data_IF_601694147210
#
_entry.id   IF_601694147210
#
_cell.length_a   1.000
_cell.length_b   1.000
_cell.length_c   1.000
_cell.angle_alpha   90.00
_cell.angle_beta   90.00
_cell.angle_gamma   90.00
#
_symmetry.space_group_name_H-M   'P 1'
#
loop_
_entity.id
_entity.type
_entity.pdbx_description
1 polymer ?
#
# COMPACT_ATOMS: atom_id res chain seq x y z
N UNK A 1 15.96 -18.41 6.44
CA UNK A 1 15.36 -17.68 5.93
C UNK A 1 15.42 -18.00 4.12
N UNK A 2 14.31 -18.37 3.29
CA UNK A 2 14.61 -18.25 1.65
C UNK A 2 15.58 -17.07 1.19
N UNK A 3 16.20 -17.79 0.22
CA UNK A 3 17.62 -17.00 -0.67
C UNK A 3 16.66 -15.66 -1.19
N UNK A 4 15.79 -15.94 -2.08
CA UNK A 4 15.15 -14.73 -2.95
C UNK A 4 14.58 -13.95 -1.86
N UNK A 5 14.13 -14.09 -0.59
CA UNK A 5 14.07 -13.08 0.40
C UNK A 5 15.01 -12.42 0.97
N UNK A 6 16.19 -13.45 1.06
CA UNK A 6 16.88 -12.67 1.68
C UNK A 6 17.75 -11.85 0.58
N UNK A 7 18.13 -11.90 -0.60
CA UNK A 7 18.12 -11.13 -1.97
C UNK A 7 17.43 -10.06 -1.93
N UNK A 8 15.85 -10.11 -1.92
CA UNK A 8 14.55 -9.06 -2.10
C UNK A 8 15.55 -8.13 -1.18
N UNK A 9 15.40 -8.50 0.59
CA UNK A 9 15.96 -7.82 1.63
C UNK A 9 17.39 -7.08 1.83
N UNK A 10 18.35 -7.68 1.04
CA UNK A 10 19.70 -7.12 0.71
C UNK A 10 19.46 -5.79 0.04
N UNK A 11 18.61 -6.13 -0.79
CA UNK A 11 18.59 -5.22 -2.19
C UNK A 11 17.84 -4.12 -1.92
N UNK A 12 17.15 -4.05 -0.89
CA UNK A 12 16.09 -3.47 -0.17
C UNK A 12 16.81 -2.19 0.63
N UNK A 13 18.18 -2.90 1.46
CA UNK A 13 19.23 -1.95 2.05
C UNK A 13 19.65 -0.87 1.35
N UNK A 14 20.31 -1.30 0.09
CA UNK A 14 21.05 -0.92 -0.86
C UNK A 14 20.35 -0.04 -1.72
N UNK A 15 18.76 0.20 -2.26
CA UNK A 15 18.24 0.73 -2.58
C UNK A 15 17.85 2.06 -1.66
N UNK A 16 17.85 1.55 -0.11
CA UNK A 16 17.44 2.88 0.86
C UNK A 16 18.58 3.61 1.17
N UNK A 17 19.81 3.09 0.99
CA UNK A 17 21.47 3.67 1.14
C UNK A 17 21.46 4.92 0.06
N UNK A 18 20.84 4.64 -1.14
CA UNK A 18 21.08 5.34 -2.46
C UNK A 18 19.75 6.59 -2.60
N UNK A 19 18.66 6.30 -1.88
CA UNK A 19 17.53 6.93 -2.01
C UNK A 19 18.23 8.30 -0.75
N UNK A 20 18.77 7.52 0.66
CA UNK A 20 19.13 8.53 1.38
C UNK A 20 19.77 9.61 1.00
N UNK A 21 21.18 9.32 0.04
CA UNK A 21 22.13 9.84 -0.12
C UNK A 21 21.43 11.37 -1.08
N UNK A 22 20.60 10.91 -1.94
CA UNK A 22 20.07 11.37 -2.81
C UNK A 22 19.05 12.81 -2.48
N UNK A 23 18.16 11.83 -1.90
CA UNK A 23 16.52 12.59 -1.66
C UNK A 23 16.57 12.99 0.19
N UNK A 24 17.43 13.84 -0.09
CA UNK A 24 17.39 14.27 1.24
C UNK A 24 16.67 15.12 1.89
N UNK A 25 15.69 15.82 1.21
CA UNK A 25 14.97 16.60 1.71
C UNK A 25 13.22 15.44 1.64
N UNK A 26 12.91 14.69 0.95
CA UNK A 26 12.18 13.71 1.30
C UNK A 26 11.62 12.80 2.67
N UNK A 27 10.63 12.63 2.78
CA UNK A 27 10.46 11.42 4.20
C UNK A 27 11.47 10.40 4.41
N UNK A 28 12.37 10.17 5.70
CA UNK A 28 12.87 8.83 5.78
C UNK A 28 11.97 7.49 5.69
N UNK A 29 10.69 7.39 6.17
CA UNK A 29 10.21 6.67 5.58
C UNK A 29 9.51 6.32 3.97
N UNK A 30 9.58 7.19 3.64
CA UNK A 30 9.00 7.30 2.15
C UNK A 30 10.37 6.63 1.60
N UNK A 31 11.18 7.12 1.76
CA UNK A 31 12.69 5.74 1.15
C UNK A 31 12.61 4.53 1.33
N UNK A 32 12.18 4.51 2.38
CA UNK A 32 12.11 2.50 2.96
C UNK A 32 10.93 2.08 1.98
N UNK A 33 10.06 2.31 1.58
CA UNK A 33 8.58 1.78 0.59
C UNK A 33 9.26 2.02 -0.74
N UNK A 34 9.97 3.18 -1.07
CA UNK A 34 10.42 3.39 -2.61
C UNK A 34 11.58 2.07 -2.90
N UNK A 35 11.99 1.91 -1.59
CA UNK A 35 13.65 1.15 -1.83
C UNK A 35 13.13 -0.62 -2.14
N UNK A 36 12.15 -0.90 -1.02
CA UNK A 36 11.31 -1.57 -1.22
C UNK A 36 10.62 -2.19 -2.30
N UNK A 37 9.79 -1.30 -2.68
CA UNK A 37 9.14 -0.95 -4.57
C UNK A 37 10.30 -1.86 -5.43
N UNK A 38 11.61 -1.01 -5.48
CA UNK A 38 12.25 -1.09 -6.31
C UNK A 38 12.99 -2.59 -5.99
N UNK A 39 13.08 -3.10 -4.65
CA UNK A 39 13.31 -4.51 -4.32
C UNK A 39 12.67 -5.66 -4.81
N UNK A 40 11.50 -5.86 -4.73
CA UNK A 40 10.31 -6.45 -5.28
C UNK A 40 10.74 -7.31 -6.83
N UNK A 41 11.07 -6.07 -7.38
CA UNK A 41 10.85 -6.28 -8.42
C UNK A 41 12.62 -6.39 -9.20
N UNK A 42 13.45 -6.75 -7.99
CA UNK A 42 14.72 -7.24 -8.66
C UNK A 42 16.10 -6.22 -9.03
N UNK A 43 14.98 -4.47 -8.94
CA UNK A 43 15.81 -3.93 -9.31
C UNK A 43 16.74 -3.06 -8.63
N UNK A 44 17.64 -2.25 -9.13
CA UNK A 44 18.70 -1.29 -8.23
C UNK A 44 17.59 -0.04 -8.65
N UNK A 45 17.68 1.09 -7.34
CA UNK A 45 17.59 1.95 -7.49
C UNK A 45 17.90 3.05 -8.85
N UNK A 46 17.50 3.74 -9.91
CA UNK A 46 18.00 4.79 -10.27
C UNK A 46 17.79 6.37 -9.51
N UNK A 47 18.64 7.08 -9.30
CA UNK A 47 18.41 8.02 -8.24
C UNK A 47 18.72 9.04 -9.84
N UNK A 48 19.14 8.91 -10.97
CA UNK A 48 18.69 10.36 -11.90
C UNK A 48 17.63 9.90 -12.41
N UNK A 49 17.37 8.99 -13.27
CA UNK A 49 15.39 8.51 -13.73
C UNK A 49 14.51 9.31 -12.71
N UNK A 50 14.85 9.07 -11.41
CA UNK A 50 13.42 9.24 -10.60
C UNK A 50 13.94 10.78 -10.52
N UNK A 51 15.23 11.59 -10.17
CA UNK A 51 15.12 13.05 -10.09
C UNK A 51 14.21 13.39 -11.55
N UNK A 52 14.57 13.04 -12.51
CA UNK A 52 14.51 13.53 -14.15
C UNK A 52 12.71 13.66 -13.82
N UNK A 53 12.03 12.25 -13.40
CA UNK A 53 10.73 11.89 -13.32
C UNK A 53 10.09 13.03 -12.73
N UNK A 54 10.77 13.31 -11.20
CA UNK A 54 10.48 14.93 -10.48
C UNK A 54 10.11 15.69 -11.39
N UNK A 55 11.34 16.63 -11.97
CA UNK A 55 11.16 17.37 -12.81
C UNK A 55 10.29 17.54 -13.86
N UNK A 56 9.92 16.30 -14.44
CA UNK A 56 8.92 16.04 -15.55
C UNK A 56 7.46 16.80 -14.90
N UNK A 57 7.14 15.67 -13.66
CA UNK A 57 6.10 15.98 -13.26
C UNK A 57 5.74 17.61 -12.33
N UNK A 58 6.85 17.98 -11.86
CA UNK A 58 6.88 19.57 -11.59
C UNK A 58 6.37 20.54 -12.96
N UNK A 59 6.86 20.52 -13.87
CA UNK A 59 6.71 20.68 -15.72
C UNK A 59 5.41 20.60 -16.17
N UNK A 60 4.51 19.29 -15.78
CA UNK A 60 3.56 19.58 -16.16
C UNK A 60 2.68 19.71 -15.33
N UNK A 61 2.65 19.52 -13.96
CA UNK A 61 1.98 20.49 -12.81
C UNK A 61 1.95 21.81 -12.12
N UNK A 62 0.72 22.07 -11.61
CA UNK A 62 0.34 23.27 -11.03
C UNK A 62 1.87 22.94 -9.64
N UNK A 63 2.06 24.30 -8.91
CA UNK A 63 2.61 24.14 -7.43
C UNK A 63 1.61 23.44 -6.72
N UNK A 64 0.23 23.65 -7.02
CA UNK A 64 -0.43 23.28 -5.58
C UNK A 64 -1.12 21.41 -6.19
N UNK A 65 -0.83 21.01 -7.15
CA UNK A 65 -0.65 19.65 -7.51
C UNK A 65 -0.58 18.48 -6.64
N UNK A 66 -1.88 17.79 -6.49
CA UNK A 66 -1.77 16.47 -5.78
C UNK A 66 -0.70 15.48 -6.02
N UNK A 67 0.13 15.49 -6.73
CA UNK A 67 1.29 14.71 -7.43
C UNK A 67 2.72 15.46 -7.14
N UNK A 68 2.38 16.49 -6.07
CA UNK A 68 3.87 16.68 -5.62
C UNK A 68 3.93 16.68 -3.78
N UNK A 69 4.45 17.55 -3.23
CA UNK A 69 4.77 17.24 -1.89
C UNK A 69 5.41 15.51 -1.70
N UNK A 70 4.87 14.54 -1.00
CA UNK A 70 5.23 13.61 -0.49
C UNK A 70 5.04 12.65 -1.59
N UNK A 71 3.74 12.68 -2.10
CA UNK A 71 3.43 12.01 -3.57
C UNK A 71 4.84 11.92 -4.58
N UNK A 72 5.11 13.09 -4.78
CA UNK A 72 6.23 13.30 -5.67
C UNK A 72 7.26 12.32 -5.76
N UNK A 73 7.68 11.58 -4.46
CA UNK A 73 8.86 10.68 -4.47
C UNK A 73 7.86 9.05 -4.99
N UNK A 74 6.83 9.07 -4.52
CA UNK A 74 6.89 7.64 -5.23
C UNK A 74 5.87 7.47 -5.55
N UNK A 75 5.17 8.67 -6.50
CA UNK A 75 4.94 8.46 -8.11
C UNK A 75 6.29 8.78 -8.85
N UNK A 76 7.27 9.23 -8.31
CA UNK A 76 8.23 8.83 -9.31
C UNK A 76 8.56 7.54 -9.23
N UNK A 77 8.66 7.00 -8.40
CA UNK A 77 9.14 5.42 -8.26
C UNK A 77 8.33 4.59 -8.98
N UNK A 78 6.84 4.76 -8.90
CA UNK A 78 6.11 4.04 -9.09
C UNK A 78 6.19 4.14 -11.29
N UNK A 79 6.39 5.91 -11.58
CA UNK A 79 7.01 5.66 -13.02
C UNK A 79 8.25 5.22 -13.67
N UNK A 80 9.08 5.25 -12.52
CA UNK A 80 9.99 4.49 -12.94
C UNK A 80 9.95 2.74 -13.74
N UNK A 81 8.97 2.73 -13.08
CA UNK A 81 8.47 0.80 -13.30
C UNK A 81 7.99 1.04 -15.04
N UNK A 82 7.26 2.03 -15.45
CA UNK A 82 6.51 2.55 -16.97
C UNK A 82 7.76 2.59 -17.66
N UNK A 83 7.51 1.79 -19.09
CA UNK A 83 8.21 1.68 -20.23
C UNK A 83 7.84 3.41 -20.65
N UNK A 84 6.94 3.98 -20.72
CA UNK A 84 6.81 5.62 -21.38
C UNK A 84 6.27 6.37 -20.25
N UNK A 85 7.26 6.66 -19.35
CA UNK A 85 6.40 7.28 -17.89
C UNK A 85 5.68 8.39 -18.44
N UNK A 86 6.69 9.04 -19.63
CA UNK A 86 5.39 10.58 -20.27
C UNK A 86 4.33 10.51 -20.32
N UNK A 87 3.87 9.51 -21.45
CA UNK A 87 2.77 8.90 -21.75
C UNK A 87 1.65 8.62 -20.36
N UNK A 88 2.47 7.36 -20.04
CA UNK A 88 1.65 6.96 -18.94
C UNK A 88 1.08 8.28 -17.80
N UNK A 89 2.27 9.25 -17.46
CA UNK A 89 1.82 10.20 -16.55
C UNK A 89 0.56 11.13 -17.53
N UNK A 90 0.78 11.67 -18.39
CA UNK A 90 -0.69 12.22 -19.30
C UNK A 90 -1.90 11.61 -19.12
N UNK A 91 -1.66 9.93 -19.00
CA UNK A 91 -2.62 9.55 -18.89
C UNK A 91 -3.36 9.61 -17.63
N UNK A 92 -2.57 9.85 -16.26
CA UNK A 92 -2.70 10.00 -14.78
C UNK A 92 -3.82 11.20 -14.86
N UNK A 93 -3.14 12.37 -15.89
CA UNK A 93 -3.47 13.79 -15.58
C UNK A 93 -4.67 13.47 -16.29
N UNK A 94 -5.51 12.88 -16.96
CA UNK A 94 -6.62 13.13 -18.02
C UNK A 94 -7.07 12.52 -17.30
N UNK A 95 -7.18 10.88 -16.60
CA UNK A 95 -7.53 10.15 -15.58
C UNK A 95 -8.19 10.99 -14.37
N UNK A 96 -7.01 11.27 -13.44
CA UNK A 96 -6.81 12.27 -12.45
C UNK A 96 -8.29 13.53 -12.58
N UNK A 97 -8.36 14.34 -13.71
CA UNK A 97 -9.61 15.14 -13.65
C UNK A 97 -10.71 14.82 -13.86
N UNK A 98 -11.17 13.53 -14.81
CA UNK A 98 -12.09 12.66 -14.88
C UNK A 98 -12.45 12.45 -13.70
N UNK A 99 -12.00 11.89 -12.65
CA UNK A 99 -12.34 11.53 -11.40
C UNK A 99 -12.54 12.36 -10.52
N UNK A 100 -11.89 13.56 -10.64
CA UNK A 100 -12.79 15.11 -10.26
C UNK A 100 -13.79 15.39 -10.58
N UNK A 101 -14.34 15.17 -11.96
CA UNK A 101 -15.78 15.80 -12.40
C UNK A 101 -16.76 14.19 -11.54
N UNK A 102 -16.11 13.60 -11.32
CA UNK A 102 -17.48 12.21 -10.79
C UNK A 102 -17.42 13.07 -9.05
N UNK A 103 -16.50 13.89 -8.59
CA UNK A 103 -16.47 14.18 -7.28
C UNK A 103 -15.08 13.99 -6.54
N UNK A 104 -14.69 12.97 -6.57
CA UNK A 104 -13.07 12.75 -6.18
C UNK A 104 -12.57 13.61 -5.69
N UNK A 105 -12.42 14.07 -4.44
CA UNK A 105 -11.79 15.43 -4.06
C UNK A 105 -10.01 15.26 -3.78
N UNK A 106 -9.59 16.72 -3.94
CA UNK A 106 -8.07 16.73 -4.03
C UNK A 106 -8.01 16.01 -2.38
N UNK A 107 -6.77 15.01 -2.55
CA UNK A 107 -6.24 14.49 -1.25
C UNK A 107 -5.24 13.75 -1.84
N UNK A 108 -3.94 13.52 -0.99
CA UNK A 108 -2.75 12.97 -0.65
C UNK A 108 -2.88 11.34 -1.38
N UNK A 109 -4.37 10.88 -1.64
CA UNK A 109 -4.45 9.24 -1.71
C UNK A 109 -4.63 9.11 -3.46
N UNK A 110 -5.78 10.50 -3.95
CA UNK A 110 -5.92 10.69 -4.98
C UNK A 110 -5.10 10.14 -6.18
N UNK A 111 -3.63 10.64 -6.25
CA UNK A 111 -2.64 10.28 -7.42
C UNK A 111 -2.50 8.79 -7.43
N UNK A 112 -2.39 7.77 -6.57
CA UNK A 112 -2.36 7.42 -5.90
C UNK A 112 -3.52 6.14 -7.15
N UNK A 113 -4.84 6.37 -6.64
CA UNK A 113 -5.65 5.99 -7.21
C UNK A 113 -6.18 6.21 -8.31
N UNK A 114 -5.61 7.18 -9.54
CA UNK A 114 -4.94 7.61 -10.40
C UNK A 114 -3.97 6.65 -11.20
N UNK A 115 -2.90 6.55 -10.50
CA UNK A 115 -2.04 5.60 -10.79
C UNK A 115 -2.56 3.90 -11.55
N UNK A 116 -3.43 3.69 -10.24
CA UNK A 116 -4.06 1.97 -10.21
C UNK A 116 -5.36 2.02 -11.55
N UNK A 117 -6.27 3.04 -11.61
CA UNK A 117 -6.64 3.03 -12.61
C UNK A 117 -6.08 3.27 -13.84
N UNK A 118 -5.07 3.98 -14.34
CA UNK A 118 -4.47 4.35 -15.69
C UNK A 118 -3.88 2.56 -15.79
N UNK A 119 -3.06 1.99 -15.01
CA UNK A 119 -2.26 0.72 -15.06
C UNK A 119 -2.82 -0.25 -15.51
N UNK A 120 -4.53 -0.58 -14.59
CA UNK A 120 -5.07 -1.37 -14.66
C UNK A 120 -6.21 -1.41 -14.94
N UNK A 121 -7.12 -0.73 -15.78
CA UNK A 121 -7.97 -0.10 -17.25
C UNK A 121 -7.63 0.26 -17.97
N UNK A 122 -7.99 -0.81 -18.90
CA UNK A 122 -7.70 -0.16 -20.36
C UNK A 122 -8.48 1.22 -20.95
N UNK A 123 -8.08 2.06 -21.72
CA UNK A 123 -8.20 3.64 -21.92
C UNK A 123 -9.79 3.22 -22.12
N UNK A 124 -10.21 2.41 -23.16
CA UNK A 124 -11.61 2.60 -23.59
C UNK A 124 -12.62 2.19 -22.47
N UNK A 125 -11.97 2.02 -21.07
CA UNK A 125 -12.78 1.96 -20.61
C UNK A 125 -12.90 2.48 -19.25
N UNK A 126 -12.48 3.61 -19.20
CA UNK A 126 -11.81 4.68 -17.81
C UNK A 126 -13.41 5.05 -17.69
N UNK A 127 -14.44 5.69 -18.86
CA UNK A 127 -15.32 6.14 -18.27
C UNK A 127 -16.18 5.00 -17.13
N UNK A 128 -16.81 3.69 -17.84
CA UNK A 128 -17.55 2.85 -17.26
C UNK A 128 -16.78 2.42 -15.91
N UNK A 129 -15.56 2.40 -15.45
CA UNK A 129 -14.66 1.62 -14.46
C UNK A 129 -14.45 3.07 -13.85
N UNK A 130 -14.41 4.10 -14.23
CA UNK A 130 -14.49 5.38 -13.14
C UNK A 130 -16.03 5.69 -12.98
N UNK A 131 -17.19 5.07 -13.36
CA UNK A 131 -18.60 5.35 -12.76
C UNK A 131 -18.26 4.29 -11.41
N UNK A 132 -18.48 2.55 -12.25
CA UNK A 132 -18.08 2.17 -10.88
C UNK A 132 -17.16 2.38 -9.40
N UNK A 133 -16.20 3.09 -9.89
CA UNK A 133 -15.41 3.59 -8.78
C UNK A 133 -16.08 4.31 -7.17
N UNK A 134 -17.06 5.51 -8.15
CA UNK A 134 -18.05 6.07 -7.65
C UNK A 134 -18.93 4.78 -6.91
N UNK A 135 -19.29 4.15 -7.66
CA UNK A 135 -20.53 3.07 -7.38
C UNK A 135 -19.76 2.65 -5.75
N UNK A 136 -18.30 1.93 -5.88
CA UNK A 136 -17.96 1.26 -4.47
C UNK A 136 -17.80 2.14 -3.86
N UNK A 137 -17.34 3.38 -3.91
CA UNK A 137 -17.24 4.32 -2.82
C UNK A 137 -18.48 5.04 -2.08
N UNK A 138 -19.67 5.03 -2.66
CA UNK A 138 -21.06 5.40 -2.26
C UNK A 138 -21.48 3.79 -1.30
N UNK A 139 -21.08 2.70 -1.80
CA UNK A 139 -21.32 1.50 -1.27
C UNK A 139 -20.88 1.30 0.24
N UNK A 140 -19.48 1.78 0.52
CA UNK A 140 -18.14 2.09 1.43
C UNK A 140 -19.16 2.79 2.36
N UNK A 141 -19.25 4.15 2.16
CA UNK A 141 -19.71 5.66 2.45
C UNK A 141 -21.49 4.94 3.35
N UNK A 142 -22.04 4.35 2.65
CA UNK A 142 -23.61 3.89 3.16
C UNK A 142 -22.88 2.78 4.38
N UNK A 143 -22.30 2.34 4.40
CA UNK A 143 -22.09 1.31 5.58
C UNK A 143 -21.38 1.46 6.61
N UNK A 144 -20.15 2.52 6.29
CA UNK A 144 -19.39 3.07 7.27
C UNK A 144 -19.06 4.33 7.11
N UNK A 145 -20.26 5.13 7.07
CA UNK A 145 -20.05 7.07 6.52
C UNK A 145 -19.04 7.10 7.26
N UNK A 146 -18.88 7.31 8.95
CA UNK A 146 -17.58 8.15 9.65
C UNK A 146 -16.26 7.33 9.49
N UNK A 147 -16.37 6.12 8.90
CA UNK A 147 -15.16 5.57 8.35
C UNK A 147 -14.46 5.74 7.18
N UNK A 148 -15.42 5.89 6.41
CA UNK A 148 -14.87 6.11 5.01
C UNK A 148 -14.21 7.24 4.65
N UNK A 149 -13.37 7.42 4.34
CA UNK A 149 -12.65 8.90 3.70
C UNK A 149 -11.56 8.79 2.73
N UNK A 150 -10.93 10.00 2.11
CA UNK A 150 -10.11 9.85 0.94
C UNK A 150 -8.88 8.75 0.74
N UNK A 151 -8.49 8.21 1.83
CA UNK A 151 -7.72 6.77 1.81
C UNK A 151 -8.49 5.30 1.40
N UNK A 152 -9.98 5.89 0.96
CA UNK A 152 -10.64 4.24 0.19
C UNK A 152 -10.72 4.59 -1.40
N UNK A 153 -10.52 5.94 -1.61
CA UNK A 153 -10.32 5.93 -2.87
C UNK A 153 -9.29 4.94 -3.55
N UNK A 154 -8.56 4.57 -3.14
CA UNK A 154 -7.04 3.36 -3.70
C UNK A 154 -7.88 2.46 -3.99
N UNK A 155 -8.68 2.17 -2.98
CA UNK A 155 -9.64 0.97 -2.59
C UNK A 155 -10.75 0.79 -3.37
N UNK A 156 -11.34 2.00 -3.77
CA UNK A 156 -12.34 1.70 -4.44
C UNK A 156 -12.04 2.02 -6.24
N UNK A 157 -10.70 2.65 -6.01
CA UNK A 157 -9.99 2.09 -7.38
C UNK A 157 -9.64 0.77 -8.09
N UNK A 158 -9.26 -0.22 -7.00
CA UNK A 158 -8.91 -1.13 -7.22
C UNK A 158 -9.74 -2.07 -7.05
N UNK A 159 -11.16 -1.86 -6.97
CA UNK A 159 -12.05 -2.64 -6.91
C UNK A 159 -13.00 -2.60 -8.32
N UNK A 160 -12.73 -1.04 -8.82
CA UNK A 160 -13.05 -0.59 -10.00
C UNK A 160 -12.30 -1.31 -11.10
N UNK A 161 -11.12 -1.75 -10.99
CA UNK A 161 -10.51 -2.08 -12.21
C UNK A 161 -11.09 -3.36 -11.86
N UNK A 162 -11.47 -4.48 -11.00
CA UNK A 162 -12.49 -5.58 -11.20
C UNK A 162 -13.38 -5.93 -12.08
N UNK A 163 -13.99 -7.11 -11.93
CA UNK A 163 -15.13 -7.59 -12.48
C UNK A 163 -15.70 -7.61 -11.35
N UNK A 164 -15.63 -7.78 -10.79
CA UNK A 164 -16.59 -8.09 -8.99
C UNK A 164 -17.45 -7.48 -8.96
N UNK A 165 -19.14 -8.12 -8.90
CA UNK A 165 -20.10 -7.28 -8.56
C UNK A 165 -20.04 -6.43 -7.20
N UNK A 166 -20.37 -4.82 -7.45
CA UNK A 166 -20.58 -3.81 -6.44
C UNK A 166 -21.35 -4.49 -5.41
N UNK A 167 -22.52 -4.80 -5.32
CA UNK A 167 -23.51 -4.90 -4.06
C UNK A 167 -23.12 -6.37 -3.50
N UNK A 168 -22.30 -7.43 -4.41
CA UNK A 168 -21.90 -8.78 -3.36
C UNK A 168 -20.44 -8.63 -2.57
N UNK A 169 -20.03 -7.39 -3.76
CA UNK A 169 -18.57 -7.42 -2.53
C UNK A 169 -19.03 -6.87 -1.24
N UNK A 170 -19.60 -5.43 -1.26
CA UNK A 170 -19.77 -4.86 -0.21
C UNK A 170 -20.50 -5.45 0.84
N UNK A 171 -21.62 -6.47 0.11
CA UNK A 171 -22.09 -7.31 1.22
C UNK A 171 -21.21 -8.01 1.79
N UNK A 172 -19.93 -8.59 1.31
CA UNK A 172 -18.79 -9.31 2.04
C UNK A 172 -17.73 -8.80 2.95
N UNK A 173 -17.93 -7.66 2.51
CA UNK A 173 -17.00 -6.53 2.94
C UNK A 173 -17.39 -6.65 4.68
N UNK A 174 -18.89 -6.02 4.88
CA UNK A 174 -19.30 -5.72 5.82
C UNK A 174 -19.42 -7.43 6.69
N UNK A 175 -19.34 -8.50 5.84
CA UNK A 175 -19.38 -10.17 6.63
C UNK A 175 -18.29 -9.87 7.14
N UNK A 176 -17.00 -9.41 6.23
CA UNK A 176 -15.74 -9.59 7.21
C UNK A 176 -15.48 -8.40 8.30
N UNK A 177 -16.54 -7.33 8.05
CA UNK A 177 -16.19 -6.55 9.21
C UNK A 177 -16.45 -7.00 10.55
N UNK A 178 -17.79 -7.54 10.39
CA UNK A 178 -18.70 -8.33 11.66
C UNK A 178 -17.47 -9.13 12.30
N UNK A 179 -17.04 -10.02 11.09
CA UNK A 179 -16.77 -11.41 11.20
C UNK A 179 -15.28 -10.93 11.95
N UNK A 180 -14.64 -10.42 11.71
CA UNK A 180 -13.27 -9.81 11.86
C UNK A 180 -13.33 -9.00 13.26
N UNK A 181 -14.49 -8.06 13.93
CA UNK A 181 -15.04 -7.51 15.19
C UNK A 181 -15.39 -8.94 16.02
N UNK A 182 -15.97 -9.61 15.79
CA UNK A 182 -15.71 -10.70 16.61
C UNK A 182 -14.93 -11.67 17.16
N UNK A 183 -13.96 -11.78 15.89
CA UNK A 183 -12.31 -11.91 16.47
C UNK A 183 -11.45 -11.30 17.14
N UNK A 184 -12.28 -10.20 17.67
CA UNK A 184 -11.47 -9.85 18.57
C UNK A 184 -10.56 -8.07 18.32
N UNK A 185 -11.07 -8.00 16.75
CA UNK A 185 -10.36 -6.79 16.28
C UNK A 185 -10.90 -5.08 16.51
N UNK A 186 -10.16 -4.62 16.96
CA UNK A 186 -10.95 -2.85 17.49
C UNK A 186 -11.61 -2.15 16.50
N UNK A 187 -13.21 -1.71 16.74
CA UNK A 187 -13.67 -0.97 15.66
C UNK A 187 -12.94 0.26 14.84
N UNK A 188 -12.87 0.77 14.05
CA UNK A 188 -11.59 1.83 13.17
C UNK A 188 -11.83 1.52 11.75
N UNK A 189 -10.73 2.28 11.09
CA UNK A 189 -10.45 2.63 9.79
C UNK A 189 -9.32 1.07 9.60
N UNK A 190 -8.30 0.21 10.38
CA UNK A 190 -7.59 -0.43 10.12
C UNK A 190 -8.98 -1.51 10.07
N UNK A 191 -9.54 -1.47 10.91
CA UNK A 191 -10.53 -3.20 10.70
C UNK A 191 -11.06 -3.00 9.27
N UNK A 192 -11.92 -1.59 9.08
CA UNK A 192 -12.46 -1.42 7.62
C UNK A 192 -11.38 -1.66 6.34
N UNK A 193 -10.34 -1.39 6.48
CA UNK A 193 -9.32 -1.62 5.56
C UNK A 193 -9.07 -2.99 5.61
N UNK A 194 -8.98 -3.54 6.62
CA UNK A 194 -8.93 -5.06 6.92
C UNK A 194 -9.85 -5.96 5.84
N UNK A 195 -11.25 -5.63 6.30
CA UNK A 195 -12.09 -6.25 5.64
C UNK A 195 -12.43 -6.08 4.42
N UNK A 196 -12.24 -4.90 3.56
CA UNK A 196 -11.91 -4.58 2.35
C UNK A 196 -11.01 -5.54 1.79
N UNK A 197 -9.89 -5.36 1.86
CA UNK A 197 -8.86 -6.48 1.27
C UNK A 197 -9.37 -8.59 1.23
N UNK A 198 -9.90 -8.60 2.71
CA UNK A 198 -10.48 -9.68 2.73
C UNK A 198 -11.41 -10.32 1.91
N UNK A 199 -12.43 -9.15 1.46
CA UNK A 199 -13.53 -9.65 0.56
C UNK A 199 -13.08 -10.18 -0.65
N UNK A 200 -11.60 -9.38 -0.91
CA UNK A 200 -10.96 -9.79 -2.65
C UNK A 200 -10.70 -11.39 -2.18
N UNK A 201 -10.74 -12.18 -1.10
CA UNK A 201 -10.44 -13.76 -1.26
C UNK A 201 -11.75 -14.20 -1.58
N UNK A 202 -11.42 -15.52 -1.89
CA UNK A 202 -12.44 -16.84 -2.73
C UNK A 202 -12.89 -17.29 -1.55
N UNK A 203 -11.99 -17.54 -0.57
CA UNK A 203 -12.52 -18.31 0.75
C UNK A 203 -13.59 -17.86 1.32
N UNK A 204 -14.28 -19.14 2.72
CA UNK A 204 -15.48 -18.61 3.17
C UNK A 204 -15.12 -17.63 4.17
N UNK A 205 -15.95 -15.92 4.47
CA UNK A 205 -15.29 -15.10 5.69
C UNK A 205 -15.03 -15.66 6.89
N UNK A 206 -15.37 -17.14 7.31
CA UNK A 206 -15.01 -17.50 8.37
C UNK A 206 -13.53 -18.10 8.38
N UNK A 207 -13.26 -18.67 7.80
CA UNK A 207 -11.61 -19.38 7.72
C UNK A 207 -10.92 -18.45 7.37
N UNK A 208 -10.97 -17.19 6.44
CA UNK A 208 -10.00 -16.05 6.45
C UNK A 208 -9.87 -15.43 7.71
N UNK A 209 -11.44 -14.41 8.64
CA UNK A 209 -10.82 -14.17 9.71
C UNK A 209 -10.47 -14.46 10.37
N UNK A 210 -10.41 -15.90 10.78
CA UNK A 210 -9.88 -17.14 11.75
C UNK A 210 -8.63 -16.88 11.31
N UNK A 211 -7.85 -16.97 10.20
CA UNK A 211 -6.53 -16.98 9.70
C UNK A 211 -5.51 -15.57 9.85
N UNK A 212 -6.81 -14.95 10.07
CA UNK A 212 -6.17 -13.15 10.07
C UNK A 212 -6.24 -13.21 11.52
N UNK A 213 -6.92 -13.63 12.32
CA UNK A 213 -6.50 -13.64 14.05
C UNK A 213 -5.38 -14.14 14.44
N UNK A 214 -5.47 -16.11 13.93
CA UNK A 214 -4.27 -16.48 14.03
C UNK A 214 -2.79 -16.06 13.91
N UNK A 215 -2.63 -15.40 12.52
CA UNK A 215 -1.55 -14.46 12.10
C UNK A 215 -1.37 -13.45 13.14
N UNK A 216 -2.19 -12.86 13.00
CA UNK A 216 -1.82 -11.33 13.86
C UNK A 216 -1.04 -12.08 15.76
N UNK A 217 -2.17 -12.73 15.85
CA UNK A 217 -1.53 -13.24 17.14
C UNK A 217 -0.04 -14.07 17.49
N UNK A 218 0.03 -14.95 16.33
CA UNK A 218 1.65 -15.45 16.32
C UNK A 218 2.47 -14.36 15.84
N UNK A 219 2.10 -13.59 15.26
CA UNK A 219 3.45 -12.25 14.79
C UNK A 219 3.85 -11.50 16.01
N UNK A 220 2.43 -11.12 16.75
CA UNK A 220 2.80 -10.68 18.25
C UNK A 220 3.56 -11.44 19.19
N UNK A 221 3.22 -12.66 19.39
CA UNK A 221 3.85 -13.56 19.86
C UNK A 221 5.16 -13.55 19.70
N UNK A 222 5.60 -13.31 18.46
CA UNK A 222 7.09 -13.28 18.12
C UNK A 222 7.78 -12.18 18.18
N UNK A 223 6.87 -11.04 18.60
CA UNK A 223 7.20 -9.61 18.96
C UNK A 223 7.45 -8.69 17.60
N UNK A 224 6.90 -9.87 16.55
CA UNK A 224 6.48 -8.87 14.85
C UNK A 224 5.77 -7.89 15.16
N UNK A 225 5.18 -7.39 15.60
CA UNK A 225 3.53 -6.67 15.74
C UNK A 225 3.35 -5.73 14.67
N UNK A 226 2.02 -5.75 13.79
CA UNK A 226 1.79 -5.03 13.01
C UNK A 226 0.98 -4.30 13.90
N UNK A 227 1.25 -2.24 13.92
CA UNK A 227 0.31 -1.58 14.03
C UNK A 227 0.04 -0.68 12.86
N UNK A 228 -0.84 0.18 13.06
CA UNK A 228 -1.08 1.04 11.71
C UNK A 228 -1.40 0.33 10.51
N UNK A 229 -0.58 1.07 9.13
CA UNK A 229 -1.33 0.57 8.09
C UNK A 229 -0.57 -1.26 7.81
N UNK A 230 -0.28 -1.73 9.00
CA UNK A 230 -0.17 -3.33 9.46
C UNK A 230 -1.41 -3.96 9.16
N UNK A 231 -2.41 -3.51 9.18
CA UNK A 231 -3.73 -4.87 9.45
C UNK A 231 -3.97 -4.70 7.53
N UNK A 232 -3.24 -3.85 6.82
CA UNK A 232 -3.44 -3.90 5.44
C UNK A 232 -2.42 -5.10 4.80
N UNK A 233 -1.31 -5.14 5.24
CA UNK A 233 -0.47 -6.20 5.08
C UNK A 233 -0.75 -7.28 5.97
N UNK A 234 -1.41 -7.57 6.82
CA UNK A 234 -2.42 -8.43 7.44
C UNK A 234 -3.50 -9.40 6.62
N UNK A 235 -4.15 -8.53 5.88
CA UNK A 235 -4.79 -9.12 4.98
C UNK A 235 -4.70 -9.59 4.10
N UNK A 236 -3.30 -9.13 3.58
CA UNK A 236 -2.79 -9.60 2.42
C UNK A 236 -2.08 -10.82 2.46
N UNK A 237 -1.29 -11.29 4.12
CA UNK A 237 -0.88 -12.90 4.76
C UNK A 237 -2.34 -13.30 4.61
N UNK A 238 -3.00 -13.02 4.71
CA UNK A 238 -4.30 -13.74 5.07
C UNK A 238 -5.01 -14.60 3.69
N UNK A 239 -4.78 -13.79 2.89
CA UNK A 239 -5.15 -14.44 1.31
C UNK A 239 -4.30 -14.89 0.47
N UNK A 240 -2.63 -14.51 0.84
CA UNK A 240 -1.55 -15.96 0.49
C UNK A 240 -1.62 -16.56 1.15
N UNK A 241 -2.03 -17.95 -0.05
CA UNK A 241 -1.50 -19.29 0.71
C UNK A 241 -0.39 -19.91 1.06
N UNK A 242 -0.29 -20.67 2.05
CA UNK A 242 0.76 -21.01 2.89
C UNK A 242 0.36 -21.53 4.11
N UNK A 243 1.65 -22.25 5.18
CA UNK A 243 1.89 -22.73 6.32
C UNK A 243 1.63 -20.99 7.46
N UNK A 244 0.71 -21.31 8.00
CA UNK A 244 0.99 -19.29 8.89
C UNK A 244 2.29 -19.82 10.16
N UNK A 245 2.84 -20.92 10.34
CA UNK A 245 3.74 -20.63 11.29
C UNK A 245 4.84 -20.83 10.31
N UNK A 246 5.32 -20.94 9.20
CA UNK A 246 6.21 -20.76 8.18
C UNK A 246 6.24 -19.28 7.60
N UNK A 247 5.10 -18.88 7.02
CA UNK A 247 5.01 -17.43 7.03
C UNK A 247 5.45 -16.65 8.43
N UNK A 248 5.06 -16.95 9.41
CA UNK A 248 5.79 -16.01 10.72
C UNK A 248 7.03 -16.19 11.18
N UNK A 249 7.35 -17.15 11.09
CA UNK A 249 8.98 -17.49 11.04
C UNK A 249 10.09 -16.53 9.89
N UNK A 250 9.10 -16.30 8.90
CA UNK A 250 10.22 -16.22 7.53
C UNK A 250 10.29 -14.89 7.79
N UNK A 251 8.68 -13.98 8.37
CA UNK A 251 8.77 -12.31 8.74
C UNK A 251 9.67 -12.12 9.94
N UNK A 252 10.09 -12.72 10.51
CA UNK A 252 10.47 -13.05 11.74
C UNK A 252 12.25 -13.09 11.74
N UNK A 253 12.81 -13.62 10.41
CA UNK A 253 14.00 -13.99 10.05
C UNK A 253 14.32 -12.87 9.38
N UNK A 254 13.33 -11.99 8.62
CA UNK A 254 13.23 -11.04 7.68
C UNK A 254 13.62 -9.74 8.58
N UNK A 255 12.86 -9.65 9.49
CA UNK A 255 12.59 -8.51 10.19
C UNK A 255 14.21 -8.72 11.30
N UNK A 256 14.71 -9.72 11.37
CA UNK A 256 16.24 -10.01 12.32
C UNK A 256 17.07 -9.70 11.24
N UNK A 257 16.91 -9.79 10.06
CA UNK A 257 18.46 -9.88 9.53
C UNK A 257 17.91 -8.68 8.62
N UNK A 258 17.12 -8.02 8.94
CA UNK A 258 17.16 -6.45 8.12
C UNK A 258 17.65 -5.26 9.00
N UNK A 259 17.32 -5.66 10.64
CA UNK A 259 17.37 -5.10 11.94
C UNK A 259 18.94 -4.49 11.48
N UNK A 260 19.98 -5.74 11.71
CA UNK A 260 20.81 -5.80 11.62
C UNK A 260 22.05 -4.35 10.16
N UNK A 261 20.62 -3.92 9.20
CA UNK A 261 21.56 -3.22 8.11
C UNK A 261 21.11 -1.37 8.83
N UNK A 262 22.44 -0.89 7.99
CA UNK A 262 21.94 0.66 8.23
C UNK A 262 20.86 1.32 7.74
N UNK A 263 20.29 1.73 8.49
CA UNK A 263 18.82 2.45 8.52
C UNK A 263 17.46 1.86 8.68
N UNK A 264 17.93 1.02 9.52
CA UNK A 264 16.69 -0.24 10.16
C UNK A 264 16.80 -0.80 11.05
N UNK A 265 17.78 -0.39 11.55
CA UNK A 265 17.75 -0.59 13.28
C UNK A 265 16.94 0.66 14.22
N UNK A 266 17.16 0.39 15.06
CA UNK A 266 16.17 0.51 16.74
C UNK A 266 16.35 2.30 16.71
N UNK A 267 17.25 2.91 16.24
CA UNK A 267 17.68 4.44 15.84
C UNK A 267 17.15 5.07 14.90
N UNK A 268 16.52 4.35 13.27
CA UNK A 268 16.36 4.67 12.12
C UNK A 268 14.80 4.61 11.79
N UNK A 269 14.55 3.15 12.46
CA UNK A 269 13.30 2.71 11.75
C UNK A 269 12.44 2.06 13.09
N UNK A 270 11.45 2.20 12.96
CA UNK A 270 10.00 2.04 14.16
C UNK A 270 9.70 0.61 13.86
N UNK A 271 9.89 0.05 14.95
CA UNK A 271 9.88 -1.92 14.93
C UNK A 271 8.67 -2.34 14.22
N UNK A 272 7.24 -1.74 14.55
CA UNK A 272 5.96 -1.84 13.40
C UNK A 272 6.55 -1.34 11.84
N UNK A 273 6.77 -0.52 11.74
CA UNK A 273 7.59 -0.37 10.21
C UNK A 273 8.61 -1.42 9.65
N UNK A 274 9.56 -1.41 10.55
CA UNK A 274 10.07 -2.71 10.49
C UNK A 274 9.71 -4.08 10.13
N UNK A 275 8.86 -4.50 10.66
CA UNK A 275 7.61 -5.88 10.81
C UNK A 275 6.95 -5.84 9.45
N UNK A 276 6.45 -4.20 8.85
CA UNK A 276 5.28 -4.42 7.85
C UNK A 276 6.49 -4.14 6.82
N UNK A 277 8.01 -4.00 6.62
CA UNK A 277 8.55 -4.08 5.70
C UNK A 277 8.99 -5.76 5.14
N UNK A 278 8.95 -6.10 6.49
CA UNK A 278 9.46 -7.50 6.11
C UNK A 278 8.39 -8.66 5.89
N UNK A 279 7.16 -8.29 6.26
CA UNK A 279 5.95 -8.93 5.97
C UNK A 279 5.23 -8.59 4.62
N UNK A 280 5.98 -7.27 4.00
CA UNK A 280 5.84 -7.13 2.54
C UNK A 280 6.84 -7.85 1.78
N UNK A 281 7.83 -8.23 1.68
CA UNK A 281 8.59 -9.01 0.97
C UNK A 281 8.69 -10.59 1.44
N UNK A 282 7.78 -10.92 2.30
CA UNK A 282 6.77 -12.40 2.27
C UNK A 282 5.93 -12.84 1.88
N UNK A 283 5.33 -11.26 1.38
CA UNK A 283 4.01 -11.44 0.74
C UNK A 283 4.13 -11.42 -0.57
N UNK A 284 5.24 -10.77 -0.59
CA UNK A 284 5.63 -10.74 -2.55
C UNK A 284 6.38 -11.82 -2.78
N UNK A 285 7.03 -12.84 -2.22
CA UNK A 285 7.45 -13.82 -2.64
C UNK A 285 6.22 -15.01 -2.60
N UNK A 286 5.51 -14.91 -1.75
CA UNK A 286 4.42 -15.97 -1.82
C UNK A 286 2.97 -15.32 -3.18
N UNK A 287 3.06 -13.80 -3.49
CA UNK A 287 2.63 -13.44 -4.22
C UNK A 287 3.19 -14.25 -5.95
N UNK A 288 4.00 -13.80 -5.66
CA UNK A 288 4.98 -14.68 -7.30
C UNK A 288 4.68 -15.99 -7.75
N UNK A 289 5.05 -16.75 -6.26
CA UNK A 289 4.52 -18.06 -6.41
C UNK A 289 3.06 -18.43 -6.82
N UNK A 290 2.19 -17.33 -6.34
CA UNK A 290 1.07 -17.48 -7.36
C UNK A 290 0.62 -17.04 -8.64
N UNK A 291 1.49 -16.42 -9.14
CA UNK A 291 1.32 -15.72 -10.27
C UNK A 291 1.06 -16.05 -11.38
N UNK A 292 1.04 -18.24 -11.20
CA UNK A 292 0.86 -18.22 -12.67
C UNK A 292 -0.17 -18.18 -13.50
N UNK A 293 -1.18 -17.34 -13.58
CA UNK A 293 -2.47 -17.04 -14.38
C UNK A 293 -2.66 -15.64 -13.95
N UNK A 294 -3.70 -14.65 -14.95
CA UNK A 294 -3.65 -13.65 -15.31
C UNK A 294 -4.49 -13.05 -14.06
N UNK A 295 -5.84 -13.35 -13.87
CA UNK A 295 -6.15 -13.15 -12.72
C UNK A 295 -5.58 -12.93 -11.21
N UNK A 296 -4.48 -13.76 -11.02
CA UNK A 296 -3.68 -13.42 -10.10
C UNK A 296 -2.62 -12.31 -10.04
N UNK A 297 -2.40 -11.65 -11.34
CA UNK A 297 -1.68 -10.74 -11.44
C UNK A 297 -2.34 -9.41 -11.51
N UNK A 298 -3.88 -9.28 -11.66
CA UNK A 298 -4.53 -8.16 -11.05
C UNK A 298 -4.78 -8.56 -9.85
N UNK A 299 -4.91 -9.13 -8.83
CA UNK A 299 -5.29 -9.19 -7.93
C UNK A 299 -3.94 -8.61 -6.89
N UNK A 300 -3.00 -9.21 -7.19
CA UNK A 300 -1.44 -8.45 -7.09
C UNK A 300 -1.17 -7.01 -6.85
N UNK A 301 -1.26 -6.00 -8.16
CA UNK A 301 -1.22 -5.39 -8.13
C UNK A 301 -2.12 -4.42 -7.11
N UNK A 302 -3.25 -4.97 -7.36
CA UNK A 302 -4.21 -4.06 -6.29
C UNK A 302 -4.57 -4.81 -5.26
N UNK A 303 -3.92 -4.92 -4.45
CA UNK A 303 -3.03 -5.82 -3.40
C UNK A 303 -2.00 -5.13 -2.78
N UNK A 304 -0.63 -4.44 -3.99
CA UNK A 304 0.58 -3.87 -3.92
C UNK A 304 -0.31 -1.87 -4.13
N UNK A 305 -1.18 -1.85 -4.10
CA UNK A 305 -2.04 -0.11 -4.52
C UNK A 305 -2.54 0.13 -3.29
N UNK A 306 -2.84 -0.91 -2.47
CA UNK A 306 -3.83 -0.75 -1.13
C UNK A 306 -2.89 -0.32 -0.05
N UNK A 307 -1.26 -1.60 -0.03
CA UNK A 307 -0.58 -1.60 0.53
C UNK A 307 0.26 -0.13 1.04
N UNK A 308 0.77 0.19 -0.42
CA UNK A 308 1.24 1.76 -0.67
C UNK A 308 0.22 2.46 -0.22
N UNK A 309 -0.80 2.76 -0.31
CA UNK A 309 -1.99 3.93 -0.17
C UNK A 309 -1.88 3.72 1.79
N UNK A 310 -1.48 2.37 2.65
CA UNK A 310 -1.83 2.56 3.21
C UNK A 310 -0.49 2.61 4.58
N UNK A 311 0.68 2.41 3.55
CA UNK A 311 1.87 3.13 4.12
C UNK A 311 2.07 4.94 3.88
N UNK A 312 1.19 5.40 2.83
CA UNK A 312 0.86 6.75 2.67
C UNK A 312 0.63 7.40 3.83
N UNK A 313 -0.57 6.71 4.57
CA UNK A 313 -1.80 7.22 5.55
C UNK A 313 -0.80 7.00 7.16
N UNK A 314 0.19 5.81 7.34
CA UNK A 314 1.26 5.94 7.82
C UNK A 314 2.00 7.15 7.86
N UNK A 315 2.80 7.80 7.15
CA UNK A 315 3.88 8.84 6.80
C UNK A 315 2.88 9.73 7.11
N UNK A 316 1.47 10.30 6.65
CA UNK A 316 1.17 11.26 7.27
C UNK A 316 1.23 11.57 8.94
N UNK A 317 0.65 10.60 9.51
CA UNK A 317 0.24 10.18 10.78
C UNK A 317 1.58 10.94 11.79
N UNK A 318 3.00 9.81 11.27
CA UNK A 318 3.99 10.54 11.91
C UNK A 318 4.65 11.98 11.74
N UNK A 319 4.05 12.52 10.72
CA UNK A 319 4.48 13.80 10.35
C UNK A 319 3.69 14.64 11.43
N UNK A 320 2.50 14.79 11.14
CA UNK A 320 1.53 15.24 12.65
C UNK A 320 2.33 14.93 13.91
N UNK A 321 2.32 13.94 14.19
CA UNK A 321 2.82 14.01 15.20
C UNK A 321 4.10 14.25 15.79
N UNK A 322 5.28 14.55 15.36
CA UNK A 322 6.38 15.32 15.43
C UNK A 322 6.15 16.64 14.66
N UNK A 323 5.18 17.07 14.36
CA UNK A 323 5.07 18.72 13.92
C UNK A 323 4.46 19.09 15.82
N UNK A 324 3.43 18.44 15.87
CA UNK A 324 2.89 18.28 17.55
C UNK A 324 4.03 18.22 18.71
N UNK A 325 4.35 17.56 18.78
CA UNK A 325 5.72 17.03 19.64
C UNK A 325 6.90 18.83 19.76
N UNK A 326 7.16 19.31 18.43
CA UNK A 326 7.65 20.42 18.24
C UNK A 326 7.03 21.66 18.55
N UNK A 327 5.71 21.57 18.28
CA UNK A 327 5.27 22.79 19.10
C UNK A 327 4.98 22.89 20.49
N UNK A 328 4.64 21.75 20.84
CA UNK A 328 5.11 21.29 22.59
C UNK A 328 6.29 21.90 23.54
N UNK A 329 7.62 21.50 22.12
CA UNK A 329 8.62 22.38 23.16
C UNK A 329 8.96 23.37 23.08
N UNK A 330 8.61 24.05 21.65
CA UNK A 330 8.63 25.50 21.48
C UNK A 330 7.77 26.15 22.34
N UNK A 331 6.71 25.59 23.02
CA UNK A 331 5.65 26.20 24.54
C UNK A 331 6.66 26.07 25.16
N UNK A 332 7.75 25.36 25.98
CA UNK A 332 7.95 25.26 27.09
C UNK A 332 8.76 26.44 27.31
#
# INVERSE_FOLDING_TARGET
MNIEIKEKANLMAENYKELKGNFKWDTGILKHFCAMMHAVRGERVNADKIKEIKNYIKEETGWTSDYRGNNLLIISTLLCFEENYKSFFKNMVEVHEKMRQYGFRKSEYLPLATYTMVKDVPEEQWNCKLQRMDEFYKGMKEKHFWLTSTDDYVFAAVLAATDLDVKETMKKVEECYKALNEEGFGKGNDLQTLSHIMALGEESVYEKCKKANSLYNKLRNEKCRLKYSGLATLGVLTLIGGNEDQIVREIKEVNDFIYEKDGYGMWSLDKSMRTILSANLVCDFYIDEMKKGVLKVALANSINAIIIAQEQAAIAACIVASTAAASSSSSS
#
